data_IF_372241260232
#
_entry.id   IF_372241260232
#
_cell.length_a   1.000
_cell.length_b   1.000
_cell.length_c   1.000
_cell.angle_alpha   90.00
_cell.angle_beta   90.00
_cell.angle_gamma   90.00
#
_symmetry.space_group_name_H-M   'P 1'
#
loop_
_entity.id
_entity.type
_entity.pdbx_description
1 polymer ?
#
# COMPACT_ATOMS: atom_id res chain seq x y z
N UNK A 1 6.52 14.54 -3.60
CA UNK A 1 5.69 13.61 -1.89
C UNK A 1 4.37 13.75 -2.24
N UNK A 2 4.18 12.69 -2.87
CA UNK A 2 2.65 11.95 -3.02
C UNK A 2 1.94 11.95 -2.03
N UNK A 3 0.47 12.34 -1.47
CA UNK A 3 -0.64 12.65 -0.49
C UNK A 3 -1.42 11.72 -1.03
N UNK A 4 -1.36 10.29 -0.47
CA UNK A 4 -2.70 9.68 -0.98
C UNK A 4 -3.81 10.40 -0.36
N UNK A 5 -4.86 9.83 -0.72
CA UNK A 5 -6.22 10.05 -0.40
C UNK A 5 -6.89 8.53 0.45
N UNK A 6 -8.11 8.52 1.17
CA UNK A 6 -8.67 7.10 1.47
C UNK A 6 -9.06 6.40 -0.43
N UNK A 7 -9.62 6.92 -0.80
CA UNK A 7 -9.72 6.50 -2.13
C UNK A 7 -8.70 6.10 -2.56
N UNK A 8 -7.83 6.53 -2.61
CA UNK A 8 -6.21 5.89 -3.46
C UNK A 8 -6.26 4.74 -2.81
N UNK A 9 -5.91 4.43 -1.55
CA UNK A 9 -5.78 3.18 -0.74
C UNK A 9 -6.88 2.35 -1.20
N UNK A 10 -7.75 2.62 -1.05
CA UNK A 10 -9.39 1.62 -1.27
C UNK A 10 -9.03 0.83 -2.71
N UNK A 11 -8.59 1.76 -3.49
CA UNK A 11 -7.90 1.70 -5.25
C UNK A 11 -7.08 0.54 -5.34
N UNK A 12 -6.34 0.48 -4.44
CA UNK A 12 -4.92 -0.24 -4.48
C UNK A 12 -5.33 -1.79 -3.84
N UNK A 13 -6.02 -1.45 -2.30
CA UNK A 13 -6.37 -2.91 -2.09
C UNK A 13 -7.53 -3.83 -2.88
N UNK A 14 -8.25 -2.82 -3.49
CA UNK A 14 -9.21 -3.52 -4.36
C UNK A 14 -8.48 -4.05 -5.67
N UNK A 15 -7.31 -3.44 -6.15
CA UNK A 15 -6.30 -4.04 -6.91
C UNK A 15 -5.76 -5.32 -6.36
N UNK A 16 -4.87 -5.38 -5.12
CA UNK A 16 -4.13 -6.57 -4.64
C UNK A 16 -4.63 -7.54 -4.19
N UNK A 17 -6.29 -7.51 -3.54
CA UNK A 17 -7.36 -8.76 -3.58
C UNK A 17 -7.31 -9.29 -5.01
N UNK A 18 -7.34 -8.75 -6.07
CA UNK A 18 -8.00 -9.41 -7.20
C UNK A 18 -6.54 -10.35 -8.37
N UNK A 19 -5.82 -9.28 -7.86
CA UNK A 19 -4.50 -10.02 -8.80
C UNK A 19 -2.92 -9.80 -8.33
N UNK A 20 -3.33 -10.01 -7.16
CA UNK A 20 -2.04 -10.11 -6.00
C UNK A 20 -2.28 -11.04 -5.40
N UNK A 21 -2.62 -11.20 -3.54
CA UNK A 21 -2.87 -11.72 -3.01
C UNK A 21 -4.46 -11.39 -2.48
N UNK A 22 -4.70 -12.30 -1.78
CA UNK A 22 -6.44 -12.02 -1.49
C UNK A 22 -5.99 -11.39 0.30
N UNK A 23 -6.68 -10.29 0.79
CA UNK A 23 -6.34 -9.77 1.35
C UNK A 23 -6.05 -9.77 3.27
N UNK A 24 -6.97 -11.12 2.92
CA UNK A 24 -7.12 -12.03 4.62
C UNK A 24 -5.77 -12.11 4.71
N UNK A 25 -4.50 -12.50 3.80
CA UNK A 25 -3.68 -12.80 3.88
C UNK A 25 -2.37 -12.19 4.13
N UNK A 26 -2.45 -10.88 3.85
CA UNK A 26 -1.79 -9.50 4.38
C UNK A 26 -1.89 -8.83 4.45
N UNK A 27 -3.27 -8.20 5.21
CA UNK A 27 -3.68 -7.40 6.24
C UNK A 27 -3.33 -7.14 7.61
N UNK A 28 -2.91 -6.12 7.58
CA UNK A 28 -2.01 -6.08 9.63
C UNK A 28 -0.81 -5.85 9.03
N UNK A 29 -0.10 -6.36 8.01
CA UNK A 29 1.75 -6.02 7.19
C UNK A 29 1.98 -5.08 6.15
N UNK A 30 2.79 -4.45 6.20
CA UNK A 30 3.57 -4.01 5.26
C UNK A 30 3.53 -4.93 3.81
N UNK A 31 2.93 -4.25 3.26
CA UNK A 31 2.76 -4.85 1.12
C UNK A 31 4.11 -5.20 0.58
N UNK A 32 5.20 -4.14 1.60
CA UNK A 32 6.50 -4.08 0.65
C UNK A 32 7.28 -5.12 1.25
N UNK A 33 7.33 -5.50 2.32
CA UNK A 33 8.47 -6.15 3.70
C UNK A 33 7.53 -7.21 4.18
N UNK A 34 6.38 -7.24 4.31
CA UNK A 34 5.29 -7.95 5.30
C UNK A 34 5.62 -8.02 6.63
N UNK A 35 6.52 -7.14 7.36
CA UNK A 35 6.46 -6.51 9.14
C UNK A 35 5.64 -5.96 9.17
N UNK A 36 4.93 -6.24 10.44
CA UNK A 36 3.51 -5.96 11.40
C UNK A 36 3.62 -4.53 10.97
N UNK A 37 2.62 -4.29 10.76
CA UNK A 37 2.02 -2.62 11.00
C UNK A 37 2.07 -1.94 12.28
N UNK A 38 1.39 -2.72 13.00
CA UNK A 38 1.87 -2.21 14.42
C UNK A 38 3.28 -2.39 15.15
N UNK A 39 3.79 -3.13 14.60
CA UNK A 39 5.44 -3.15 15.50
C UNK A 39 6.39 -2.39 14.55
N UNK A 40 6.01 -1.50 13.81
CA UNK A 40 6.73 -0.40 12.68
C UNK A 40 6.77 1.22 13.10
N UNK A 41 7.17 1.78 12.47
CA UNK A 41 7.12 3.47 12.32
C UNK A 41 6.29 3.56 11.05
N UNK A 42 4.97 4.24 10.86
CA UNK A 42 4.01 4.23 10.05
C UNK A 42 4.18 5.31 9.41
N UNK A 43 3.40 5.90 7.78
CA UNK A 43 3.48 7.24 7.74
C UNK A 43 2.26 7.86 8.41
N UNK A 44 2.42 8.83 7.82
CA UNK A 44 1.28 10.03 8.53
C UNK A 44 -0.22 9.95 7.84
N UNK A 45 -0.01 9.53 6.36
CA UNK A 45 -1.43 9.33 5.74
C UNK A 45 -2.08 8.32 5.87
N UNK A 46 -2.99 7.51 4.58
CA UNK A 46 -3.89 6.86 4.66
C UNK A 46 -3.30 5.74 4.69
N UNK A 47 -2.03 5.88 3.77
CA UNK A 47 -1.10 4.32 3.20
C UNK A 47 -0.59 3.98 4.02
N UNK A 48 -0.83 4.47 5.72
CA UNK A 48 0.04 3.75 6.80
C UNK A 48 -0.88 2.35 6.84
N UNK A 49 -2.25 2.01 5.91
CA UNK A 49 -2.95 1.04 5.98
C UNK A 49 -2.23 -0.09 5.40
N UNK A 50 -1.29 0.07 4.74
CA UNK A 50 -0.59 -0.83 3.69
C UNK A 50 1.09 -0.98 3.75
N UNK A 51 0.99 0.12 4.25
CA UNK A 51 2.51 0.58 4.01
C UNK A 51 3.78 0.56 5.29
N UNK A 52 4.30 0.42 6.09
CA UNK A 52 5.35 1.24 6.83
C UNK A 52 6.20 2.18 6.25
N UNK A 53 6.58 3.13 7.44
CA UNK A 53 7.67 4.32 7.20
C UNK A 53 8.56 4.22 5.97
N UNK A 54 9.35 2.73 6.60
CA UNK A 54 10.55 2.52 5.90
C UNK A 54 10.43 2.25 4.03
N UNK A 55 9.34 1.84 3.73
CA UNK A 55 9.00 1.71 2.25
C UNK A 55 7.77 2.03 1.82
N UNK A 56 7.57 3.43 2.30
CA UNK A 56 6.82 3.94 1.97
C UNK A 56 7.17 5.08 0.25
N UNK A 57 8.79 5.27 0.27
CA UNK A 57 8.97 5.90 -0.93
C UNK A 57 8.65 4.36 -1.86
N UNK A 58 9.21 3.03 -1.60
CA UNK A 58 9.15 2.21 -2.77
C UNK A 58 7.87 1.91 -3.30
N UNK A 59 6.45 2.06 -2.12
CA UNK A 59 5.17 1.99 -2.26
C UNK A 59 4.21 3.07 -3.17
N UNK A 60 5.41 4.13 -3.52
CA UNK A 60 4.41 5.38 -4.24
C UNK A 60 5.20 5.28 -5.54
N UNK A 61 6.59 4.30 -5.60
CA UNK A 61 6.63 4.07 -7.24
C UNK A 61 6.23 2.87 -7.63
N UNK A 62 5.82 2.12 -6.70
CA UNK A 62 4.78 0.94 -7.63
C UNK A 62 3.58 0.96 -7.95
N UNK A 63 3.06 2.61 -6.86
CA UNK A 63 1.38 2.67 -7.42
C UNK A 63 1.51 3.29 -8.55
N UNK A 64 2.72 4.57 -8.93
CA UNK A 64 2.44 5.20 -9.62
C UNK A 64 2.87 4.86 -10.81
N UNK A 65 3.50 3.51 -10.62
CA UNK A 65 4.01 2.37 -12.21
C UNK A 65 2.30 2.10 -12.34
N UNK A 66 1.50 1.47 -11.24
CA UNK A 66 0.57 0.70 -11.74
C UNK A 66 -0.90 1.79 -12.52
N UNK A 67 -0.67 3.04 -12.05
CA UNK A 67 -1.55 4.21 -12.87
C UNK A 67 -0.90 4.22 -13.93
N UNK A 68 0.41 4.28 -13.89
CA UNK A 68 0.61 4.68 -16.10
C UNK A 68 0.51 3.33 -16.69
N UNK A 69 0.34 2.18 -16.25
CA UNK A 69 -0.46 0.94 -16.84
C UNK A 69 -1.83 0.65 -16.91
N UNK A 70 -2.43 1.92 -16.24
CA UNK A 70 -4.34 2.27 -16.21
C UNK A 70 -4.67 1.23 -15.21
N UNK A 71 -4.03 0.15 -14.53
CA UNK A 71 -4.21 -1.27 -13.43
C UNK A 71 -5.01 -0.34 -12.33
N UNK A 72 -4.60 0.72 -11.73
CA UNK A 72 -5.14 1.77 -11.05
C UNK A 72 -5.67 3.59 -11.10
#
# INVERSE_FOLDING_TARGET
MKIFSEADIEKYLKYTDKNVIPLEEVLGNCFTCGELLSEVELPEGPEKKVVCLKDRDYFIEGYEELQELGEI
#
